data_IF_167308298405
#
_entry.id   IF_167308298405
#
_cell.length_a   1.000
_cell.length_b   1.000
_cell.length_c   1.000
_cell.angle_alpha   90.00
_cell.angle_beta   90.00
_cell.angle_gamma   90.00
#
_symmetry.space_group_name_H-M   'P 1'
#
loop_
_entity.id
_entity.type
_entity.pdbx_description
1 polymer ?
#
# COMPACT_ATOMS: atom_id res chain seq x y z
N UNK A 1 -59.51 -28.66 30.52
CA UNK A 1 -58.66 -29.57 28.99
C UNK A 1 -59.18 -27.89 28.42
N UNK A 2 -57.94 -27.19 28.90
CA UNK A 2 -57.48 -26.31 27.03
C UNK A 2 -56.07 -25.91 27.86
N UNK A 3 -54.96 -26.38 26.63
CA UNK A 3 -54.01 -25.99 26.75
C UNK A 3 -53.51 -24.82 26.15
N UNK A 4 -53.11 -23.80 26.46
CA UNK A 4 -53.01 -22.63 26.21
C UNK A 4 -51.10 -23.46 25.15
N UNK A 5 -51.26 -23.51 24.02
CA UNK A 5 -50.10 -23.33 22.74
C UNK A 5 -49.96 -21.97 23.13
N UNK A 6 -48.45 -21.89 23.18
CA UNK A 6 -47.66 -20.68 22.82
C UNK A 6 -46.44 -21.24 22.20
N UNK A 7 -46.56 -20.80 20.93
CA UNK A 7 -45.26 -20.32 20.49
C UNK A 7 -45.99 -20.00 18.81
N UNK A 8 -45.58 -19.19 17.61
CA UNK A 8 -43.42 -18.69 18.36
C UNK A 8 -43.19 -16.80 17.91
N UNK A 9 -42.78 -16.50 19.04
CA UNK A 9 -42.05 -15.55 18.97
C UNK A 9 -40.85 -15.25 18.19
N UNK A 10 -40.09 -16.04 18.53
CA UNK A 10 -38.50 -16.43 18.30
C UNK A 10 -38.48 -16.26 16.30
N UNK A 11 -39.59 -16.15 15.60
CA UNK A 11 -39.28 -17.14 14.21
C UNK A 11 -39.81 -15.47 13.31
N UNK A 12 -40.00 -14.65 14.44
CA UNK A 12 -40.17 -12.84 13.80
C UNK A 12 -38.98 -12.10 14.01
N UNK A 13 -38.27 -12.75 15.57
CA UNK A 13 -37.15 -11.95 16.06
C UNK A 13 -35.69 -12.56 14.53
N UNK A 14 -35.32 -13.27 14.43
CA UNK A 14 -35.05 -14.23 13.51
C UNK A 14 -34.89 -13.51 11.69
N UNK A 15 -36.01 -13.09 11.63
CA UNK A 15 -36.05 -12.85 10.52
C UNK A 15 -36.07 -11.09 10.09
N UNK A 16 -36.04 -10.48 11.65
CA UNK A 16 -35.90 -8.97 11.75
C UNK A 16 -34.56 -9.07 11.65
N UNK A 17 -33.41 -9.73 12.59
CA UNK A 17 -31.99 -10.05 12.63
C UNK A 17 -31.89 -10.62 11.12
N UNK A 18 -31.97 -11.09 10.60
CA UNK A 18 -31.34 -11.47 8.86
C UNK A 18 -31.09 -10.18 7.94
N UNK A 19 -32.66 -9.09 8.24
CA UNK A 19 -32.46 -7.98 7.80
C UNK A 19 -31.75 -7.55 7.55
N UNK A 20 -31.32 -6.75 8.94
CA UNK A 20 -30.35 -5.95 9.95
C UNK A 20 -28.77 -6.21 9.51
N UNK A 21 -28.73 -7.93 9.30
CA UNK A 21 -27.31 -8.27 8.47
C UNK A 21 -27.25 -8.15 7.02
N UNK A 22 -28.35 -8.65 6.16
CA UNK A 22 -28.09 -8.15 5.23
C UNK A 22 -27.89 -6.63 4.67
N UNK A 23 -28.79 -5.92 5.50
CA UNK A 23 -28.34 -3.99 5.36
C UNK A 23 -27.55 -3.91 5.70
N UNK A 24 -26.65 -4.22 6.56
CA UNK A 24 -25.27 -4.10 7.38
C UNK A 24 -23.97 -4.39 6.45
N UNK A 25 -24.16 -5.88 5.55
CA UNK A 25 -23.23 -6.24 4.18
C UNK A 25 -23.74 -5.25 3.23
N UNK A 26 -24.74 -4.72 2.84
CA UNK A 26 -24.89 -3.98 1.67
C UNK A 26 -24.21 -2.40 2.24
N UNK A 27 -24.17 -2.13 3.34
CA UNK A 27 -23.54 -0.90 3.72
C UNK A 27 -21.94 -0.89 3.34
N UNK A 28 -21.32 -2.44 4.12
CA UNK A 28 -20.01 -3.15 3.97
C UNK A 28 -18.96 -3.22 2.42
N UNK A 29 -20.33 -3.42 1.45
CA UNK A 29 -19.88 -3.52 0.08
C UNK A 29 -20.00 -2.20 -0.51
N UNK A 30 -20.77 -1.14 -0.21
CA UNK A 30 -21.05 0.59 -0.55
C UNK A 30 -19.60 1.16 0.12
N UNK A 31 -19.00 1.01 0.77
CA UNK A 31 -17.74 1.57 0.99
C UNK A 31 -16.79 1.10 0.48
N UNK A 32 -16.64 -0.27 0.09
CA UNK A 32 -15.25 -0.90 -0.92
C UNK A 32 -15.77 -0.72 -2.72
N UNK A 33 -17.16 -0.35 -2.79
CA UNK A 33 -17.34 0.50 -4.20
C UNK A 33 -16.92 1.72 -4.37
N UNK A 34 -17.35 2.46 -2.70
CA UNK A 34 -16.43 3.93 -3.25
C UNK A 34 -15.15 4.35 -2.98
N UNK A 35 -14.58 3.14 -2.25
CA UNK A 35 -12.87 3.63 -2.62
C UNK A 35 -12.70 2.65 -4.00
N UNK A 36 -13.07 1.76 -4.82
CA UNK A 36 -12.91 1.42 -6.05
C UNK A 36 -13.13 2.36 -7.07
N UNK A 37 -14.45 3.14 -7.15
CA UNK A 37 -14.53 4.31 -7.90
C UNK A 37 -13.55 5.71 -7.65
N UNK A 38 -13.02 5.37 -6.65
CA UNK A 38 -12.19 6.52 -6.12
C UNK A 38 -10.38 6.15 -6.82
N UNK A 39 -9.97 5.56 -7.33
CA UNK A 39 -8.88 4.31 -7.62
C UNK A 39 -9.31 4.40 -8.83
N UNK A 40 -10.42 4.53 -9.50
CA UNK A 40 -10.84 4.03 -11.25
C UNK A 40 -10.42 5.47 -11.84
N UNK A 41 -11.23 6.85 -10.81
CA UNK A 41 -11.04 7.94 -11.41
C UNK A 41 -9.39 8.44 -11.23
N UNK A 42 -8.83 7.25 -10.02
CA UNK A 42 -7.05 8.00 -10.38
C UNK A 42 -6.29 7.13 -11.37
N UNK A 43 -7.04 6.57 -12.19
CA UNK A 43 -6.41 5.66 -12.97
C UNK A 43 -6.20 7.21 -13.99
N UNK A 44 -7.28 8.01 -14.44
CA UNK A 44 -7.53 9.03 -15.63
C UNK A 44 -6.41 10.39 -14.75
N UNK A 45 -6.52 10.50 -13.78
CA UNK A 45 -5.55 11.56 -13.10
C UNK A 45 -5.33 11.17 -11.67
N UNK A 46 -3.91 10.91 -12.24
CA UNK A 46 -3.05 10.32 -11.00
C UNK A 46 -2.95 11.34 -9.58
N UNK A 47 -3.37 12.60 -9.94
CA UNK A 47 -2.83 13.58 -8.48
C UNK A 47 -4.59 13.31 -7.52
N UNK A 48 -5.40 12.76 -8.22
CA UNK A 48 -6.57 12.39 -7.25
C UNK A 48 -6.16 11.37 -6.11
N UNK A 49 -5.13 10.93 -5.88
CA UNK A 49 -5.21 9.75 -5.01
C UNK A 49 -3.31 9.60 -4.41
N UNK A 50 -2.64 10.31 -3.61
CA UNK A 50 -1.87 9.94 -3.05
C UNK A 50 -1.44 8.70 -2.60
N UNK A 51 -0.03 8.24 -2.49
CA UNK A 51 1.25 6.93 -1.98
C UNK A 51 0.48 6.94 -0.83
N UNK A 52 0.75 7.84 0.36
CA UNK A 52 -0.57 7.42 1.57
C UNK A 52 -1.60 7.29 1.55
N UNK A 53 -2.39 7.79 1.01
CA UNK A 53 -3.67 7.12 0.71
C UNK A 53 -4.13 5.80 0.24
N UNK A 54 -3.53 5.57 -0.71
CA UNK A 54 -2.88 4.04 -1.52
C UNK A 54 -3.12 2.76 -0.14
N UNK A 55 -2.19 3.35 0.83
CA UNK A 55 -1.34 2.41 1.79
C UNK A 55 -3.12 2.34 3.07
N UNK A 56 -3.62 3.83 3.28
CA UNK A 56 -4.65 4.07 4.17
C UNK A 56 -6.20 3.25 3.19
N UNK A 57 -5.89 3.45 1.78
CA UNK A 57 -7.33 2.41 1.23
C UNK A 57 -6.72 0.91 1.18
N UNK A 58 -5.75 0.75 1.23
CA UNK A 58 -5.92 -1.19 1.12
C UNK A 58 -5.83 -1.65 2.37
N UNK A 59 -5.21 -0.85 3.60
CA UNK A 59 -5.78 -1.51 5.27
C UNK A 59 -7.21 -1.27 5.16
N UNK A 60 -8.26 0.15 4.83
CA UNK A 60 -9.81 -0.31 4.42
C UNK A 60 -10.25 -1.42 3.94
N UNK A 61 -9.33 -1.90 2.99
CA UNK A 61 -10.35 -3.33 2.22
C UNK A 61 -10.05 -3.89 2.70
N UNK A 62 -8.76 -4.30 3.51
CA UNK A 62 -8.80 -5.67 4.25
C UNK A 62 -10.02 -5.92 5.06
N UNK A 63 -10.01 -4.52 6.33
CA UNK A 63 -10.92 -4.18 7.34
C UNK A 63 -12.23 -4.72 6.52
N UNK A 64 -12.86 -3.61 5.65
CA UNK A 64 -13.93 -4.16 5.18
C UNK A 64 -14.47 -5.49 4.52
N UNK A 65 -13.55 -6.47 4.24
CA UNK A 65 -13.44 -8.03 3.32
C UNK A 65 -13.54 -8.79 4.71
N UNK A 66 -12.80 -8.31 5.82
CA UNK A 66 -12.76 -9.24 7.19
C UNK A 66 -14.58 -9.35 7.75
N UNK A 67 -15.15 -7.42 7.90
CA UNK A 67 -16.29 -7.28 8.17
C UNK A 67 -17.28 -7.81 7.26
N UNK A 68 -17.49 -8.15 6.02
CA UNK A 68 -17.78 -8.33 5.26
C UNK A 68 -18.21 -10.35 5.21
N UNK A 69 -16.92 -10.71 5.39
CA UNK A 69 -17.09 -11.97 5.60
C UNK A 69 -17.63 -12.76 6.52
N UNK A 70 -17.59 -11.85 7.77
CA UNK A 70 -18.21 -12.04 9.22
C UNK A 70 -19.97 -12.08 9.16
N UNK A 71 -20.01 -10.85 8.47
CA UNK A 71 -21.79 -10.77 8.43
C UNK A 71 -22.27 -11.98 7.57
N UNK A 72 -21.59 -12.02 6.38
CA UNK A 72 -21.89 -13.13 5.66
C UNK A 72 -22.04 -14.50 6.01
N UNK A 73 -21.24 -14.68 6.99
CA UNK A 73 -20.82 -16.04 7.34
C UNK A 73 -22.76 -16.52 9.05
N UNK A 74 -22.76 -15.32 9.24
CA UNK A 74 -23.89 -14.92 10.18
C UNK A 74 -25.36 -15.15 9.09
N UNK A 75 -24.81 -14.25 8.29
CA UNK A 75 -26.31 -14.44 7.44
C UNK A 75 -26.77 -16.05 7.36
N UNK A 76 -25.76 -16.62 6.41
CA UNK A 76 -25.42 -17.99 6.18
C UNK A 76 -26.38 -19.10 7.18
N UNK A 77 -26.25 -18.68 8.68
CA UNK A 77 -26.63 -19.40 9.47
C UNK A 77 -28.70 -19.00 9.76
N UNK A 78 -28.75 -17.97 8.85
CA UNK A 78 -29.93 -17.92 9.08
C UNK A 78 -31.19 -17.95 8.06
N UNK A 79 -30.22 -18.00 7.11
CA UNK A 79 -31.25 -18.58 6.05
C UNK A 79 -31.68 -19.65 5.55
N UNK A 80 -32.44 -20.22 4.76
CA UNK A 80 -33.29 -21.07 4.16
C UNK A 80 -31.59 -21.81 3.31
N UNK A 81 -31.44 -22.92 2.95
CA UNK A 81 -30.85 -23.71 1.97
C UNK A 81 -30.62 -23.75 0.34
N UNK A 82 -32.45 -23.10 0.16
CA UNK A 82 -32.88 -22.94 -1.52
C UNK A 82 -32.19 -21.60 -1.82
N UNK A 83 -31.58 -20.81 -0.84
CA UNK A 83 -31.10 -19.23 -0.84
C UNK A 83 -29.13 -19.62 -0.92
N UNK A 84 -28.71 -20.42 -0.49
CA UNK A 84 -27.30 -20.73 -0.43
C UNK A 84 -26.58 -20.20 -1.85
N UNK A 85 -27.04 -20.98 -3.15
CA UNK A 85 -26.53 -20.26 -3.97
C UNK A 85 -26.58 -18.59 -4.59
N UNK A 86 -27.53 -17.89 -4.08
CA UNK A 86 -27.83 -16.36 -4.44
C UNK A 86 -26.52 -15.93 -3.17
N UNK A 87 -26.35 -16.45 -1.96
CA UNK A 87 -25.43 -15.99 -1.46
C UNK A 87 -23.74 -15.93 -2.08
N UNK A 88 -23.58 -17.09 -2.16
CA UNK A 88 -22.29 -17.65 -3.31
C UNK A 88 -21.96 -16.47 -4.08
N UNK A 89 -23.02 -16.70 -4.79
CA UNK A 89 -23.33 -15.35 -6.45
C UNK A 89 -22.54 -14.15 -5.49
N UNK A 90 -23.05 -13.67 -4.27
CA UNK A 90 -23.09 -12.28 -3.80
C UNK A 90 -21.69 -12.20 -2.94
N UNK A 91 -20.87 -13.31 -2.64
CA UNK A 91 -19.79 -13.24 -2.11
C UNK A 91 -18.86 -13.17 -3.19
N UNK A 92 -19.13 -14.36 -4.28
CA UNK A 92 -18.36 -14.32 -5.73
C UNK A 92 -18.17 -12.71 -5.96
N UNK A 93 -19.19 -11.79 -6.44
CA UNK A 93 -18.81 -10.70 -6.58
C UNK A 93 -18.49 -9.27 -5.87
N UNK A 94 -18.62 -9.83 -4.05
CA UNK A 94 -17.46 -9.19 -3.43
C UNK A 94 -16.51 -9.43 -3.60
N UNK A 95 -16.03 -10.47 -3.46
CA UNK A 95 -14.51 -10.99 -3.69
C UNK A 95 -13.76 -10.75 -5.07
N UNK A 96 -14.43 -10.81 -6.12
CA UNK A 96 -13.87 -9.96 -7.65
C UNK A 96 -14.02 -8.08 -7.31
N UNK A 97 -14.82 -7.37 -6.94
CA UNK A 97 -14.72 -6.32 -6.25
C UNK A 97 -13.20 -5.71 -5.49
N UNK A 98 -13.18 -6.41 -4.11
CA UNK A 98 -12.35 -6.58 -3.66
C UNK A 98 -11.34 -6.76 -4.07
N UNK A 99 -10.64 -7.44 -4.90
CA UNK A 99 -9.24 -8.20 -5.37
C UNK A 99 -9.41 -7.02 -6.95
N UNK A 100 -10.18 -6.51 -7.31
CA UNK A 100 -10.14 -5.32 -8.72
C UNK A 100 -9.69 -4.29 -7.61
N UNK A 101 -10.24 -3.52 -6.54
CA UNK A 101 -9.46 -2.63 -5.92
C UNK A 101 -8.23 -2.54 -5.34
N UNK A 102 -7.96 -3.71 -4.73
CA UNK A 102 -6.64 -4.24 -4.62
C UNK A 102 -5.37 -3.97 -5.51
N UNK A 103 -6.02 -4.73 -6.64
CA UNK A 103 -5.28 -4.51 -8.16
C UNK A 103 -4.81 -3.23 -8.59
N UNK A 104 -6.04 -2.43 -8.20
CA UNK A 104 -5.97 -0.96 -8.59
C UNK A 104 -4.65 -0.38 -7.35
N UNK A 105 -4.90 -0.20 -6.55
CA UNK A 105 -3.65 -0.05 -5.82
C UNK A 105 -2.46 -0.29 -5.97
N UNK A 106 -2.32 -1.62 -6.23
CA UNK A 106 -1.32 -1.95 -6.75
C UNK A 106 -0.58 -1.32 -7.81
N UNK A 107 -1.44 -1.34 -9.06
CA UNK A 107 -0.87 -0.60 -10.09
C UNK A 107 -0.22 0.81 -10.04
N UNK A 108 -1.36 1.33 -9.87
CA UNK A 108 -0.82 3.32 -8.85
C UNK A 108 0.16 3.14 -8.24
N UNK A 109 0.68 2.49 -6.95
CA UNK A 109 1.48 2.36 -6.33
C UNK A 109 3.04 2.08 -7.29
N UNK A 110 2.92 1.18 -8.26
CA UNK A 110 3.76 0.60 -9.09
C UNK A 110 4.43 1.96 -9.86
N UNK A 111 3.23 2.60 -10.38
CA UNK A 111 3.45 3.55 -11.17
C UNK A 111 4.16 4.66 -10.56
N UNK A 112 3.90 5.17 -9.41
CA UNK A 112 4.47 5.99 -8.25
C UNK A 112 5.79 5.54 -8.03
N UNK A 113 5.87 4.02 -7.50
CA UNK A 113 7.32 3.63 -7.32
C UNK A 113 8.17 3.32 -8.13
N UNK A 114 8.00 3.83 -9.74
CA UNK A 114 8.48 3.65 -10.90
C UNK A 114 10.42 4.63 -10.56
N UNK A 115 11.46 3.95 -10.32
CA UNK A 115 12.19 4.78 -10.04
C UNK A 115 12.73 6.46 -10.17
N UNK A 116 12.60 7.44 -9.33
CA UNK A 116 12.36 8.52 -9.47
C UNK A 116 14.25 8.72 -10.03
N UNK A 117 14.29 8.98 -11.18
CA UNK A 117 15.53 9.42 -11.66
C UNK A 117 15.80 10.39 -10.64
N UNK A 118 16.19 10.44 -9.57
CA UNK A 118 16.77 11.63 -8.86
C UNK A 118 17.39 12.37 -9.64
N UNK A 119 16.76 13.77 -10.05
CA UNK A 119 17.80 14.64 -10.54
C UNK A 119 17.71 15.29 -8.67
N UNK A 120 18.81 14.90 -8.64
CA UNK A 120 19.23 15.49 -7.36
C UNK A 120 19.66 17.30 -7.58
N UNK A 121 18.74 17.77 -7.08
CA UNK A 121 18.61 18.84 -7.03
C UNK A 121 19.85 19.34 -6.42
N UNK A 122 21.30 19.81 -7.00
CA UNK A 122 22.62 19.72 -6.54
C UNK A 122 21.95 20.99 -5.60
N UNK A 123 22.37 21.14 -4.19
CA UNK A 123 22.46 21.80 -3.38
C UNK A 123 23.99 21.87 -3.35
N UNK A 124 24.56 23.01 -3.51
CA UNK A 124 25.96 23.79 -3.62
C UNK A 124 26.45 22.74 -2.09
N UNK A 125 27.54 22.23 -2.13
CA UNK A 125 27.81 21.38 -0.78
C UNK A 125 28.50 22.83 -0.39
N UNK A 126 28.17 22.69 1.35
CA UNK A 126 28.60 23.62 2.13
C UNK A 126 30.23 23.28 2.32
N UNK A 127 30.79 22.47 2.32
CA UNK A 127 32.68 21.83 2.32
C UNK A 127 32.39 21.53 1.09
N UNK A 128 34.20 22.07 0.48
CA UNK A 128 34.79 21.38 -0.53
C UNK A 128 35.13 19.96 -0.36
N UNK A 129 34.28 18.57 -0.72
CA UNK A 129 34.96 17.34 -0.93
C UNK A 129 36.23 17.31 -1.87
N UNK A 130 37.23 16.61 -1.15
CA UNK A 130 38.30 16.00 -1.63
C UNK A 130 38.28 15.02 -2.63
N UNK A 131 39.18 15.45 -4.13
CA UNK A 131 39.01 14.25 -5.21
C UNK A 131 39.81 13.14 -5.17
N UNK A 132 39.41 11.70 -5.75
CA UNK A 132 40.46 10.84 -5.54
C UNK A 132 40.43 10.19 -7.01
N UNK A 133 41.69 10.28 -7.13
CA UNK A 133 42.29 9.65 -8.56
C UNK A 133 42.56 8.42 -9.18
N UNK A 134 42.30 7.34 -8.21
CA UNK A 134 42.70 6.16 -8.23
C UNK A 134 44.25 5.59 -7.60
N UNK A 135 44.92 6.57 -7.47
CA UNK A 135 46.56 6.60 -7.07
C UNK A 135 46.80 5.70 -5.50
N UNK A 136 47.10 4.52 -5.53
CA UNK A 136 47.26 4.05 -4.63
C UNK A 136 47.99 4.69 -3.06
N UNK A 137 48.38 6.07 -3.34
CA UNK A 137 50.02 6.90 -2.56
C UNK A 137 48.43 7.77 -2.23
N UNK A 138 47.33 8.48 -3.10
CA UNK A 138 46.65 9.46 -2.61
C UNK A 138 45.46 8.85 -1.37
N UNK A 139 45.61 7.39 -1.48
CA UNK A 139 44.43 7.00 -1.04
C UNK A 139 44.00 7.48 0.45
N UNK A 140 45.44 6.83 1.18
CA UNK A 140 45.78 7.51 3.04
C UNK A 140 44.56 8.25 3.34
N UNK A 141 45.36 10.07 2.36
CA UNK A 141 44.77 11.41 2.67
C UNK A 141 43.33 11.06 2.35
N UNK A 142 43.15 10.94 0.68
CA UNK A 142 41.63 10.82 0.73
C UNK A 142 40.97 10.63 1.66
N UNK A 143 40.52 9.14 2.38
CA UNK A 143 39.95 8.46 3.33
C UNK A 143 40.02 9.03 4.71
N UNK A 144 40.88 9.74 4.86
CA UNK A 144 41.13 10.79 5.91
C UNK A 144 40.24 11.60 5.98
N UNK A 145 40.68 12.35 5.20
CA UNK A 145 39.85 13.95 4.52
C UNK A 145 37.96 13.56 3.98
N UNK A 146 37.61 12.31 3.79
CA UNK A 146 36.38 12.36 3.15
C UNK A 146 35.75 11.51 5.07
N UNK A 147 36.38 10.79 5.57
CA UNK A 147 35.74 10.21 6.47
C UNK A 147 35.14 11.23 7.66
N UNK A 148 36.27 12.31 7.74
CA UNK A 148 36.04 13.86 8.41
C UNK A 148 34.90 14.80 7.95
N UNK A 149 34.85 14.70 6.82
CA UNK A 149 33.71 15.70 6.14
C UNK A 149 32.45 14.43 6.20
N UNK A 150 32.36 13.25 6.31
CA UNK A 150 31.26 12.57 6.40
C UNK A 150 30.58 12.24 8.19
N UNK A 151 31.64 12.28 8.99
CA UNK A 151 31.57 12.14 10.36
C UNK A 151 30.76 13.97 10.49
N UNK A 152 31.08 15.21 10.35
CA UNK A 152 30.88 15.95 10.56
C UNK A 152 29.45 16.59 9.74
N UNK A 153 28.92 15.91 8.75
CA UNK A 153 27.93 16.21 8.21
C UNK A 153 26.27 15.49 8.71
N UNK A 154 25.78 16.01 8.75
CA UNK A 154 24.16 15.57 8.84
C UNK A 154 23.84 14.98 7.63
N UNK A 155 24.37 14.88 6.46
CA UNK A 155 23.82 14.55 5.37
C UNK A 155 22.89 12.20 5.50
N UNK A 156 22.37 12.52 4.78
CA UNK A 156 22.07 11.14 4.42
C UNK A 156 22.69 10.50 3.87
N UNK A 157 22.83 9.05 3.93
CA UNK A 157 23.88 8.21 3.34
C UNK A 157 23.63 7.72 1.96
N UNK A 158 22.46 8.31 1.37
CA UNK A 158 22.25 8.44 -0.05
C UNK A 158 23.18 9.89 -0.30
N UNK A 159 22.91 10.79 -0.03
CA UNK A 159 23.95 12.08 -0.06
C UNK A 159 25.20 11.75 -0.19
N UNK A 160 26.25 10.93 0.93
CA UNK A 160 26.85 10.69 1.09
C UNK A 160 27.55 10.18 0.12
N UNK A 161 26.83 8.54 -0.38
CA UNK A 161 27.05 7.86 -1.91
C UNK A 161 27.25 8.61 -3.07
N UNK A 162 26.51 9.45 -2.78
CA UNK A 162 26.39 10.79 -4.47
C UNK A 162 27.83 11.40 -4.53
N UNK A 163 27.47 11.63 -3.19
CA UNK A 163 29.16 12.76 -3.64
C UNK A 163 30.54 11.57 -3.31
N UNK A 164 30.35 10.59 -2.86
CA UNK A 164 31.52 9.69 -2.86
C UNK A 164 31.62 9.67 -4.33
N UNK A 165 30.74 9.46 -4.71
CA UNK A 165 30.77 8.80 -6.70
C UNK A 165 31.58 9.97 -7.74
N UNK A 166 30.74 11.34 -7.02
CA UNK A 166 31.68 12.40 -7.49
C UNK A 166 32.84 12.86 -7.47
N UNK A 167 33.43 12.55 -5.90
CA UNK A 167 35.00 12.56 -5.81
C UNK A 167 36.13 11.91 -6.55
N UNK A 168 34.73 10.67 -7.01
CA UNK A 168 36.33 9.99 -7.40
C UNK A 168 36.37 10.56 -9.34
N UNK A 169 37.55 10.87 -9.65
CA UNK A 169 37.70 11.14 -10.75
C UNK A 169 39.08 10.47 -11.52
N UNK A 170 39.52 10.48 -12.66
CA UNK A 170 40.62 10.17 -13.51
C UNK A 170 40.15 8.61 -12.99
N UNK A 171 41.56 7.69 -12.92
CA UNK A 171 41.25 6.38 -13.45
C UNK A 171 39.78 5.75 -12.06
N UNK A 172 39.64 6.06 -10.98
CA UNK A 172 38.76 5.97 -10.43
C UNK A 172 37.38 6.27 -10.45
N UNK A 173 37.25 7.37 -11.68
CA UNK A 173 35.93 7.45 -12.05
C UNK A 173 34.81 6.23 -12.53
N UNK A 174 33.92 6.05 -11.86
CA UNK A 174 32.71 5.21 -11.90
C UNK A 174 33.38 3.74 -11.36
N UNK A 175 34.14 3.02 -10.16
CA UNK A 175 34.33 2.33 -10.13
C UNK A 175 33.20 2.09 -9.01
N UNK A 176 32.10 3.17 -8.52
CA UNK A 176 31.02 2.56 -7.74
C UNK A 176 29.85 2.16 -8.75
N UNK A 177 29.71 2.53 -10.02
CA UNK A 177 28.90 2.13 -10.94
C UNK A 177 29.06 0.50 -10.96
N UNK A 178 30.27 0.34 -11.47
CA UNK A 178 30.93 -0.44 -11.97
C UNK A 178 30.60 -2.19 -11.31
N UNK A 179 30.26 -1.83 -9.64
CA UNK A 179 29.76 -2.86 -9.05
C UNK A 179 28.74 -3.46 -8.91
N UNK A 180 27.32 -2.59 -9.59
CA UNK A 180 25.95 -3.03 -8.87
C UNK A 180 25.04 -3.73 -10.17
N UNK A 181 26.32 -4.78 -11.13
CA UNK A 181 25.87 -5.70 -12.55
C UNK A 181 26.43 -7.04 -12.11
#
# INVERSE_FOLDING_TARGET
MVGLDHTPKRSQDEATDAKVLIHQRGQIKRRVTLINNILEEAKEDPTKVTQPQLKVFARKLDVHYQEYSAVHREILKSIPSSKLDEQDEMLTAFDVLHTEAMNRIEKLSKARSQPVVFIVQQQPLRTHIPSFDGRVETRPKYQTMFEDIVAKGNDSDAMKLHHLDKALVGDASGWITAKMI
#
